data_IF_400543722305
#
_entry.id   IF_400543722305
#
_cell.length_a   1.000
_cell.length_b   1.000
_cell.length_c   1.000
_cell.angle_alpha   90.00
_cell.angle_beta   90.00
_cell.angle_gamma   90.00
#
_symmetry.space_group_name_H-M   'P 1'
#
loop_
_entity.id
_entity.type
_entity.pdbx_description
1 polymer ?
#
# COMPACT_ATOMS: atom_id res chain seq x y z
N UNK A 1 14.37 -1.24 19.76
CA UNK A 1 12.90 -1.84 19.63
C UNK A 1 12.03 -0.86 18.82
N UNK A 2 12.10 -0.36 17.73
CA UNK A 2 11.77 0.17 16.85
C UNK A 2 10.27 0.16 16.86
N UNK A 3 9.12 1.17 16.77
CA UNK A 3 8.02 1.42 16.97
C UNK A 3 7.49 0.63 15.61
N UNK A 4 7.94 0.54 14.72
CA UNK A 4 7.70 -0.45 13.75
C UNK A 4 7.59 -1.82 13.61
N UNK A 5 7.92 -2.67 14.71
CA UNK A 5 7.75 -3.89 15.16
C UNK A 5 6.36 -4.10 16.17
N UNK A 6 6.26 -2.69 16.80
CA UNK A 6 5.20 -3.21 17.74
C UNK A 6 3.99 -2.42 16.83
N UNK A 7 4.06 -1.82 16.05
CA UNK A 7 3.07 -1.33 14.83
C UNK A 7 2.47 -2.51 14.15
N UNK A 8 3.59 -3.28 13.61
CA UNK A 8 3.47 -4.40 12.91
C UNK A 8 2.77 -5.72 13.78
N UNK A 9 2.94 -6.12 15.26
CA UNK A 9 2.35 -6.59 15.84
C UNK A 9 0.68 -6.60 16.24
N UNK A 10 0.49 -5.17 16.03
CA UNK A 10 -0.53 -4.60 16.48
C UNK A 10 -1.30 -4.85 15.07
N UNK A 11 -1.42 -4.36 14.01
CA UNK A 11 -1.65 -4.54 12.65
C UNK A 11 -1.99 -6.30 12.73
N UNK A 12 -0.68 -6.82 13.05
CA UNK A 12 -1.04 -8.70 12.15
C UNK A 12 -2.34 -8.79 13.43
N UNK A 13 -2.42 -8.28 14.75
CA UNK A 13 -3.86 -8.17 16.04
C UNK A 13 -5.21 -8.02 15.21
N UNK A 14 -4.89 -7.28 13.44
CA UNK A 14 -5.74 -6.49 13.09
C UNK A 14 -6.22 -5.11 13.58
N UNK A 15 -5.29 -4.38 14.23
CA UNK A 15 -5.56 -2.76 14.23
C UNK A 15 -5.06 -2.23 12.96
N UNK A 16 -6.46 -1.73 12.52
CA UNK A 16 -6.36 -0.96 11.46
C UNK A 16 -5.53 0.45 11.38
N UNK A 17 -5.44 0.88 12.64
CA UNK A 17 -4.70 1.86 12.94
C UNK A 17 -3.18 2.01 12.97
N UNK A 18 -3.23 1.00 13.48
CA UNK A 18 -1.53 0.45 13.17
C UNK A 18 -1.11 -0.01 11.72
N UNK A 19 -2.17 -0.84 10.50
CA UNK A 19 -1.56 -0.74 9.97
C UNK A 19 -1.38 0.45 8.82
N UNK A 20 -2.27 1.22 8.88
CA UNK A 20 -2.07 2.78 8.27
C UNK A 20 -0.96 3.56 8.57
N UNK A 21 -0.59 3.07 10.29
CA UNK A 21 0.57 3.93 10.15
C UNK A 21 2.14 3.70 10.04
N UNK A 22 2.13 1.77 10.06
CA UNK A 22 2.94 1.27 9.02
C UNK A 22 3.16 1.64 7.92
N UNK A 23 2.03 1.70 7.00
CA UNK A 23 2.41 2.13 5.20
C UNK A 23 2.49 2.95 5.42
N UNK A 24 2.46 4.49 6.15
CA UNK A 24 2.84 5.71 5.91
C UNK A 24 4.38 5.65 6.30
N UNK A 25 5.00 4.89 7.54
CA UNK A 25 6.25 4.81 7.41
C UNK A 25 6.75 4.04 6.38
N UNK A 26 6.29 2.25 6.09
CA UNK A 26 6.71 2.31 4.96
C UNK A 26 6.92 2.96 3.52
N UNK A 27 6.35 3.82 3.09
CA UNK A 27 6.37 4.70 2.17
C UNK A 27 7.58 5.54 2.25
N UNK A 28 7.54 6.62 3.58
CA UNK A 28 8.60 7.43 4.34
C UNK A 28 9.74 6.61 3.83
N UNK A 29 9.74 5.27 3.71
CA UNK A 29 10.83 4.43 3.68
C UNK A 29 11.31 3.81 2.25
N UNK A 30 10.39 4.45 1.72
CA UNK A 30 10.19 3.75 -0.27
C UNK A 30 10.50 1.90 0.07
N UNK A 31 9.82 1.49 0.78
CA UNK A 31 9.92 -0.20 1.29
C UNK A 31 8.57 -0.58 1.20
N UNK A 32 8.78 -1.23 -0.56
CA UNK A 32 7.25 -1.31 -1.35
C UNK A 32 7.28 -3.02 -0.81
N UNK A 33 8.06 -3.31 -0.39
CA UNK A 33 7.93 -5.06 0.16
C UNK A 33 7.01 -4.93 0.83
N UNK A 34 6.77 -4.11 2.53
CA UNK A 34 5.99 -3.93 3.52
C UNK A 34 4.55 -3.10 2.68
N UNK A 35 4.80 -2.34 1.95
CA UNK A 35 3.21 -1.68 1.43
C UNK A 35 2.74 -2.62 0.65
N UNK A 36 3.28 -3.64 0.13
CA UNK A 36 2.74 -5.23 -0.78
C UNK A 36 2.28 -5.99 -0.25
N UNK A 37 2.60 -6.02 1.17
CA UNK A 37 2.18 -7.16 2.21
C UNK A 37 0.79 -6.40 3.13
N UNK A 38 1.31 -5.24 3.32
CA UNK A 38 -0.42 -4.58 3.95
C UNK A 38 -1.13 -4.44 2.73
N UNK A 39 -1.21 -4.39 1.52
CA UNK A 39 -2.40 -4.15 0.57
C UNK A 39 -2.98 -5.66 0.66
N UNK A 40 -1.90 -6.50 0.34
CA UNK A 40 -2.63 -8.13 0.24
C UNK A 40 -3.06 -8.77 1.48
N UNK A 41 -3.08 -7.78 2.71
CA UNK A 41 -3.96 -7.99 3.94
C UNK A 41 -5.43 -6.82 4.20
N UNK A 42 -5.32 -5.96 3.17
CA UNK A 42 -6.61 -5.62 2.77
C UNK A 42 -6.09 -4.17 3.04
N UNK A 43 -5.01 -3.55 3.42
CA UNK A 43 -4.80 -1.85 4.29
C UNK A 43 -4.75 -1.10 2.94
N UNK A 44 -5.88 -0.42 3.12
CA UNK A 44 -6.39 1.16 2.15
C UNK A 44 -5.55 1.79 2.10
N UNK A 45 -4.52 2.73 3.35
CA UNK A 45 -3.74 3.45 3.08
C UNK A 45 -2.47 2.74 2.50
N UNK A 46 -1.94 1.56 2.02
CA UNK A 46 -1.33 0.73 1.28
C UNK A 46 -1.09 1.17 -0.07
N UNK A 47 -2.54 0.81 -0.47
CA UNK A 47 -3.09 0.66 -1.77
C UNK A 47 -2.84 2.13 -2.14
N UNK A 48 -3.55 3.00 -1.52
CA UNK A 48 -3.13 4.50 -1.80
C UNK A 48 -1.94 5.42 -2.10
N UNK A 49 -0.67 4.78 -1.48
CA UNK A 49 0.60 4.85 -1.58
C UNK A 49 1.08 4.27 -2.94
N UNK A 50 0.64 3.14 -2.81
CA UNK A 50 1.45 2.34 -3.89
C UNK A 50 1.15 3.00 -5.02
N UNK A 51 -0.72 3.30 -5.23
CA UNK A 51 -1.48 3.28 -6.84
C UNK A 51 -0.62 5.17 -6.90
N UNK A 52 0.26 5.88 -6.05
CA UNK A 52 0.42 7.50 -6.56
C UNK A 52 1.56 7.23 -6.89
N UNK A 53 2.48 6.17 -6.46
CA UNK A 53 3.92 6.27 -6.78
C UNK A 53 3.89 5.43 -8.39
N UNK A 54 2.81 4.81 -8.27
CA UNK A 54 3.09 3.89 -10.17
C UNK A 54 2.14 4.42 -10.53
N UNK A 55 1.40 5.87 -10.38
CA UNK A 55 0.85 7.02 -11.00
C UNK A 55 1.89 7.88 -11.68
N UNK A 56 2.62 7.99 -10.55
CA UNK A 56 3.87 9.07 -10.52
C UNK A 56 5.21 8.94 -11.69
N UNK A 57 5.19 7.53 -12.00
CA UNK A 57 5.95 6.39 -12.63
C UNK A 57 5.73 5.98 -13.82
N UNK A 58 4.54 6.27 -13.97
CA UNK A 58 3.70 5.44 -15.57
C UNK A 58 3.67 4.25 -14.95
N UNK A 59 4.28 3.55 -14.09
CA UNK A 59 4.08 2.32 -14.22
C UNK A 59 2.59 1.26 -14.04
N UNK A 60 2.23 1.37 -15.34
CA UNK A 60 0.66 0.48 -15.51
C UNK A 60 0.78 -1.09 -15.44
N UNK A 61 2.03 -1.46 -14.83
CA UNK A 61 2.08 -2.72 -14.51
C UNK A 61 1.72 -2.42 -13.12
N UNK A 62 2.36 -2.28 -12.29
CA UNK A 62 1.90 -2.05 -10.91
C UNK A 62 0.41 -1.52 -10.48
N UNK A 63 0.01 -0.72 -10.92
CA UNK A 63 -1.30 -0.28 -10.89
C UNK A 63 -2.04 -1.40 -11.59
N UNK A 64 -1.82 -1.99 -12.74
CA UNK A 64 -2.83 -3.39 -12.87
C UNK A 64 -2.66 -4.24 -11.71
N UNK A 65 -1.13 -4.56 -10.82
CA UNK A 65 -1.19 -5.48 -10.30
C UNK A 65 -1.87 -5.01 -8.89
N UNK A 66 -1.98 -3.64 -8.28
CA UNK A 66 -2.66 -2.84 -7.22
C UNK A 66 -4.26 -3.17 -7.67
N UNK A 67 -5.07 -3.28 -8.45
CA UNK A 67 -5.79 -2.85 -8.76
C UNK A 67 -6.70 -4.28 -9.17
N UNK A 68 -5.78 -5.16 -9.61
CA UNK A 68 -6.02 -6.82 -9.03
C UNK A 68 -5.85 -7.66 -7.81
N UNK A 69 -5.49 -6.78 -6.93
CA UNK A 69 -5.26 -6.87 -5.23
C UNK A 69 -6.96 -6.43 -4.74
N UNK A 70 -7.92 -5.83 -5.40
CA UNK A 70 -8.67 -4.76 -5.24
C UNK A 70 -9.12 -3.68 -4.65
N UNK A 71 -7.48 -2.84 -4.80
CA UNK A 71 -7.69 -1.77 -5.00
C UNK A 71 -8.50 -0.68 -6.01
N UNK A 72 -10.00 -0.46 -5.67
CA UNK A 72 -10.50 0.19 -6.82
C UNK A 72 -9.78 1.81 -7.18
N UNK A 73 -9.21 2.47 -6.65
CA UNK A 73 -8.36 3.24 -7.29
C UNK A 73 -7.41 3.69 -8.23
N UNK A 74 -6.73 2.04 -7.74
CA UNK A 74 -5.68 1.68 -9.03
C UNK A 74 -6.14 1.62 -10.38
N UNK A 75 -7.83 1.34 -10.19
CA UNK A 75 -8.53 1.09 -11.12
C UNK A 75 -8.69 2.20 -12.06
N UNK A 76 -9.11 2.84 -11.62
CA UNK A 76 -9.28 4.81 -12.10
C UNK A 76 -8.17 5.11 -12.64
N UNK A 77 -7.26 5.15 -11.39
CA UNK A 77 -6.09 5.29 -12.61
C UNK A 77 -5.10 4.84 -13.46
N UNK A 78 -5.19 3.63 -13.36
CA UNK A 78 -4.97 2.56 -14.51
C UNK A 78 -5.70 3.44 -16.02
N UNK A 79 -7.08 3.50 -15.66
CA UNK A 79 -7.72 3.95 -17.00
C UNK A 79 -7.72 5.55 -17.62
N UNK A 80 -7.47 6.26 -16.26
CA UNK A 80 -6.63 7.44 -16.76
C UNK A 80 -5.41 7.81 -17.53
N UNK A 81 -4.54 6.61 -17.40
CA UNK A 81 -3.03 6.75 -17.93
C UNK A 81 -3.41 6.06 -19.53
N UNK A 82 -3.92 4.95 -19.81
CA UNK A 82 -4.20 4.04 -21.25
C UNK A 82 -4.66 4.92 -21.94
#
# INVERSE_FOLDING_TARGET
MTDFETLRALADEGNEKAADKLADLADERSDLDTLNDLLDEGNDRAGEHLTRRAAATKDLRELQRISDAGYEEATEVLNTLL
#
